data_IF_601648342912
#
_entry.id   IF_601648342912
#
_cell.length_a   1.000
_cell.length_b   1.000
_cell.length_c   1.000
_cell.angle_alpha   90.00
_cell.angle_beta   90.00
_cell.angle_gamma   90.00
#
_symmetry.space_group_name_H-M   'P 1'
#
loop_
_entity.id
_entity.type
_entity.pdbx_description
1 polymer ?
#
# COMPACT_ATOMS: atom_id res chain seq x y z
N UNK A 1 -4.26 5.12 23.82
CA UNK A 1 -3.60 6.50 24.09
C UNK A 1 -4.13 7.39 22.61
N UNK A 2 -3.24 7.22 21.09
CA UNK A 2 -3.83 7.82 20.06
C UNK A 2 -4.69 7.83 19.84
N UNK A 3 -5.02 6.60 19.09
CA UNK A 3 -6.75 6.52 18.62
C UNK A 3 -7.73 7.21 19.53
N UNK A 4 -7.82 6.94 21.29
CA UNK A 4 -8.27 7.47 22.08
C UNK A 4 -8.38 9.25 21.90
N UNK A 5 -7.38 9.79 21.73
CA UNK A 5 -7.04 10.72 21.36
C UNK A 5 -7.67 11.68 19.82
N UNK A 6 -7.57 11.00 19.29
CA UNK A 6 -8.41 11.28 17.48
C UNK A 6 -9.81 11.30 18.14
N UNK A 7 -10.49 10.02 18.46
CA UNK A 7 -11.54 9.85 18.69
C UNK A 7 -12.54 10.84 19.34
N UNK A 8 -11.30 11.57 20.58
CA UNK A 8 -11.88 12.77 21.22
C UNK A 8 -12.11 13.65 20.40
N UNK A 9 -10.99 14.02 19.31
CA UNK A 9 -10.67 15.24 18.84
C UNK A 9 -12.05 15.61 18.19
N UNK A 10 -12.17 14.31 17.20
CA UNK A 10 -13.68 14.68 16.11
C UNK A 10 -14.68 14.87 16.69
N UNK A 11 -15.25 14.00 17.98
CA UNK A 11 -16.51 14.17 18.58
C UNK A 11 -16.20 15.72 18.92
N UNK A 12 -14.79 15.99 19.90
CA UNK A 12 -14.88 17.60 19.73
C UNK A 12 -15.27 18.76 19.03
N UNK A 13 -14.50 18.43 17.75
CA UNK A 13 -14.39 18.97 16.90
C UNK A 13 -15.80 19.48 16.21
N UNK A 14 -17.15 18.09 15.98
CA UNK A 14 -18.19 17.81 15.39
C UNK A 14 -19.42 18.76 16.31
N UNK A 15 -18.83 18.69 17.69
CA UNK A 15 -19.78 19.44 18.62
C UNK A 15 -19.81 21.12 18.49
N UNK A 16 -18.66 20.82 18.49
CA UNK A 16 -18.30 22.64 18.06
C UNK A 16 -18.52 23.30 16.90
N UNK A 17 -18.97 22.65 15.94
CA UNK A 17 -19.45 22.47 14.50
C UNK A 17 -20.73 22.65 14.54
N UNK A 18 -21.57 22.19 15.55
CA UNK A 18 -23.10 21.83 15.98
C UNK A 18 -23.41 23.42 16.41
N UNK A 19 -22.42 24.14 17.25
CA UNK A 19 -22.65 25.09 17.59
C UNK A 19 -22.11 26.47 16.85
N UNK A 20 -22.56 26.11 15.49
CA UNK A 20 -21.96 27.53 14.64
C UNK A 20 -21.31 27.99 14.80
N UNK A 21 -19.94 27.13 15.03
CA UNK A 21 -18.63 27.97 14.71
C UNK A 21 -17.44 27.32 13.92
N UNK A 22 -17.05 27.79 12.83
CA UNK A 22 -15.96 27.08 11.91
C UNK A 22 -15.02 26.23 12.87
N UNK A 23 -14.82 24.91 12.84
CA UNK A 23 -13.78 24.53 13.46
C UNK A 23 -13.09 23.53 12.79
N UNK A 24 -12.19 23.52 12.11
CA UNK A 24 -11.45 22.55 11.23
C UNK A 24 -11.31 21.17 11.75
N UNK A 25 -11.58 20.31 11.60
CA UNK A 25 -11.43 18.77 11.76
C UNK A 25 -9.99 18.10 11.68
N UNK A 26 -9.37 17.62 12.84
CA UNK A 26 -8.37 17.71 13.28
C UNK A 26 -7.84 16.60 12.93
N UNK A 27 -6.69 16.48 12.06
CA UNK A 27 -6.06 15.15 11.79
C UNK A 27 -5.47 13.81 12.29
N UNK A 28 -5.49 13.18 11.75
CA UNK A 28 -5.00 12.02 12.67
C UNK A 28 -3.41 12.16 13.32
N UNK A 29 -2.37 12.85 12.26
CA UNK A 29 -1.20 13.36 12.99
C UNK A 29 -1.20 14.82 13.20
N UNK A 30 -1.91 15.70 13.38
CA UNK A 30 -2.00 16.84 14.34
C UNK A 30 -1.46 16.88 15.57
N UNK A 31 -0.94 17.57 15.95
CA UNK A 31 0.05 17.91 17.47
C UNK A 31 -1.04 17.69 18.40
N UNK A 32 -1.26 16.93 19.90
CA UNK A 32 -2.20 16.67 19.95
C UNK A 32 -2.53 17.75 21.12
N UNK A 33 -1.06 18.75 21.59
CA UNK A 33 -1.07 19.81 22.86
C UNK A 33 -1.55 21.19 21.90
N UNK A 34 -1.65 21.24 20.13
CA UNK A 34 -2.14 22.49 19.73
C UNK A 34 -3.46 21.96 19.33
N UNK A 35 -4.08 20.89 18.89
CA UNK A 35 -5.52 20.31 19.04
C UNK A 35 -6.22 20.54 20.14
N UNK A 36 -5.78 20.67 21.62
CA UNK A 36 -6.40 20.34 22.76
C UNK A 36 -6.18 21.98 22.65
N UNK A 37 -5.58 22.57 22.65
CA UNK A 37 -5.26 24.31 22.96
C UNK A 37 -6.36 25.16 21.87
N UNK A 38 -6.71 24.55 20.78
CA UNK A 38 -7.90 25.06 20.09
C UNK A 38 -9.35 24.80 20.94
N UNK A 39 -9.27 23.56 20.77
CA UNK A 39 -10.72 22.77 21.13
C UNK A 39 -10.59 23.67 22.42
N UNK A 40 -9.51 23.87 23.66
CA UNK A 40 -10.11 25.04 24.67
C UNK A 40 -10.21 26.03 24.31
N UNK A 41 -9.64 26.67 23.74
CA UNK A 41 -9.50 28.42 23.33
C UNK A 41 -11.07 28.52 23.05
N UNK A 42 -12.00 27.65 22.01
CA UNK A 42 -13.06 27.31 21.29
C UNK A 42 -14.25 27.44 22.63
N UNK A 43 -13.83 26.25 24.05
CA UNK A 43 -14.76 26.06 24.87
C UNK A 43 -14.58 27.40 25.79
N UNK A 44 -13.25 28.04 25.45
CA UNK A 44 -13.76 29.34 26.57
C UNK A 44 -14.39 30.76 26.02
N UNK A 45 -14.37 30.65 24.70
CA UNK A 45 -15.18 31.24 23.50
C UNK A 45 -16.87 30.90 24.28
N UNK A 46 -16.89 29.91 23.94
CA UNK A 46 -18.25 29.17 24.31
C UNK A 46 -19.06 28.93 25.81
N UNK A 47 -18.34 28.96 26.84
CA UNK A 47 -18.49 29.05 27.71
C UNK A 47 -17.75 29.78 28.67
N UNK A 48 -18.53 30.91 29.53
CA UNK A 48 -18.38 32.01 30.41
C UNK A 48 -17.35 31.74 31.60
N UNK A 49 -17.45 29.97 32.25
CA UNK A 49 -17.00 29.86 33.37
C UNK A 49 -15.72 28.40 33.39
N UNK A 50 -15.47 28.02 32.40
CA UNK A 50 -13.85 27.15 32.30
C UNK A 50 -12.80 27.83 32.77
N UNK A 51 -12.03 27.54 34.02
CA UNK A 51 -10.52 27.84 34.65
C UNK A 51 -9.89 26.66 34.99
N UNK A 52 -10.17 25.37 34.11
CA UNK A 52 -9.44 24.41 34.56
C UNK A 52 -8.09 24.52 33.23
N UNK A 53 -6.60 24.85 33.59
CA UNK A 53 -5.68 24.77 33.00
C UNK A 53 -4.99 23.58 32.36
N UNK A 54 -5.37 22.14 32.92
CA UNK A 54 -5.02 21.04 32.27
C UNK A 54 -5.89 20.10 32.41
N UNK A 55 -5.25 19.25 31.18
CA UNK A 55 -6.52 18.02 30.90
C UNK A 55 -6.03 16.85 31.60
N UNK A 56 -6.54 16.49 33.13
CA UNK A 56 -6.42 15.28 33.70
C UNK A 56 -7.03 14.10 32.94
N UNK A 57 -7.58 12.90 33.06
CA UNK A 57 -8.31 12.18 32.58
C UNK A 57 -9.85 12.84 32.51
N UNK A 58 -9.78 12.92 34.19
CA UNK A 58 -11.21 13.18 34.08
C UNK A 58 -12.09 14.90 33.36
N UNK A 59 -11.13 15.23 33.41
CA UNK A 59 -11.21 16.57 32.77
C UNK A 59 -11.78 16.84 31.19
N UNK A 60 -11.61 15.52 30.55
CA UNK A 60 -11.95 15.05 28.87
C UNK A 60 -13.41 15.31 28.91
N UNK A 61 -14.32 14.31 30.07
CA UNK A 61 -15.64 13.94 29.93
C UNK A 61 -16.27 15.29 30.40
N UNK A 62 -16.04 16.14 31.14
CA UNK A 62 -16.42 17.29 31.47
C UNK A 62 -16.28 18.03 30.66
N UNK A 63 -15.47 18.11 30.04
CA UNK A 63 -15.31 19.27 28.26
C UNK A 63 -16.86 18.98 27.51
N UNK A 64 -16.49 17.39 27.32
CA UNK A 64 -17.44 17.39 25.93
C UNK A 64 -18.91 17.34 26.52
N UNK A 65 -19.42 17.12 28.21
CA UNK A 65 -20.35 17.23 28.77
C UNK A 65 -21.15 18.54 28.46
N UNK A 66 -20.65 19.62 28.68
CA UNK A 66 -20.29 21.26 28.56
C UNK A 66 -20.34 21.20 27.27
N UNK A 67 -19.58 21.29 26.42
CA UNK A 67 -20.03 20.89 24.57
C UNK A 67 -21.41 20.50 23.94
N UNK A 68 -21.70 19.17 24.66
CA UNK A 68 -22.99 18.56 24.63
C UNK A 68 -23.68 19.59 24.59
N UNK A 69 -24.01 19.53 26.45
CA UNK A 69 -25.27 20.77 26.69
C UNK A 69 -25.48 21.83 25.71
N UNK A 70 -24.38 22.62 25.45
CA UNK A 70 -24.27 23.69 24.72
C UNK A 70 -25.15 23.46 23.04
N UNK A 71 -24.49 22.58 22.70
CA UNK A 71 -25.29 21.77 21.50
C UNK A 71 -26.47 21.35 21.35
N UNK A 72 -26.87 20.70 22.12
CA UNK A 72 -28.21 20.24 22.55
C UNK A 72 -29.42 21.84 22.76
N UNK A 73 -28.68 22.83 23.27
CA UNK A 73 -29.08 23.74 24.22
C UNK A 73 -29.50 25.13 22.13
N UNK A 74 -28.44 24.45 21.61
CA UNK A 74 -28.18 25.28 20.13
C UNK A 74 -28.83 24.74 19.15
N UNK A 75 -29.48 23.27 19.15
CA UNK A 75 -30.53 22.61 18.74
C UNK A 75 -31.80 22.72 18.81
N UNK A 76 -32.44 23.75 20.46
CA UNK A 76 -33.29 23.54 20.78
C UNK A 76 -34.02 22.31 21.69
N UNK A 77 -33.10 20.88 21.95
CA UNK A 77 -34.11 19.80 22.37
C UNK A 77 -34.19 20.08 23.64
N UNK A 78 -34.94 19.54 24.57
CA UNK A 78 -35.70 19.29 25.24
C UNK A 78 -36.11 17.81 26.10
N UNK A 79 -35.04 17.80 26.91
CA UNK A 79 -35.34 16.26 27.73
C UNK A 79 -36.33 15.97 28.34
N UNK A 80 -37.40 15.08 27.35
CA UNK A 80 -38.61 14.22 27.53
C UNK A 80 -38.73 13.88 29.59
N UNK A 81 -39.84 14.57 29.92
CA UNK A 81 -39.79 14.24 31.38
C UNK A 81 -40.09 12.49 30.93
N UNK A 82 -39.47 11.47 32.02
CA UNK A 82 -39.61 10.92 32.08
C UNK A 82 -41.09 10.15 32.43
N UNK A 83 -41.73 9.23 31.79
CA UNK A 83 -43.09 8.97 32.13
C UNK A 83 -43.06 8.11 33.47
N UNK A 84 -43.58 8.48 34.58
CA UNK A 84 -43.72 7.28 36.02
C UNK A 84 -44.89 5.91 35.16
N UNK A 85 -43.99 4.67 35.31
CA UNK A 85 -44.41 3.48 34.76
C UNK A 85 -44.95 3.11 36.22
N UNK A 86 -46.19 2.32 35.87
CA UNK A 86 -46.63 2.40 37.37
C UNK A 86 -46.21 0.98 37.98
N UNK A 87 -46.40 0.64 39.18
CA UNK A 87 -46.07 -0.17 40.37
C UNK A 87 -46.22 -2.08 39.38
N UNK A 88 -47.77 -1.92 38.90
CA UNK A 88 -47.91 -3.46 38.50
C UNK A 88 -46.63 -4.04 37.37
N UNK A 89 -46.43 -2.85 36.48
CA UNK A 89 -45.24 -3.52 35.02
C UNK A 89 -44.37 -3.91 35.62
N UNK A 90 -43.90 -3.52 36.81
CA UNK A 90 -42.34 -3.57 37.18
C UNK A 90 -42.47 -4.76 37.82
N UNK A 91 -43.28 -5.43 38.45
CA UNK A 91 -43.64 -6.60 39.36
C UNK A 91 -43.41 -7.82 38.07
N UNK A 92 -44.31 -7.99 37.09
CA UNK A 92 -44.19 -8.79 36.17
C UNK A 92 -43.10 -8.85 35.22
N UNK A 93 -42.22 -8.04 35.43
CA UNK A 93 -40.77 -8.18 34.31
C UNK A 93 -39.92 -8.29 35.59
N UNK A 94 -39.85 -8.07 37.13
CA UNK A 94 -38.43 -8.59 38.02
C UNK A 94 -38.82 -10.13 38.35
N UNK A 95 -40.09 -10.87 38.44
CA UNK A 95 -40.14 -12.07 38.26
C UNK A 95 -40.79 -12.73 37.40
N UNK A 96 -40.07 -13.09 36.34
CA UNK A 96 -40.48 -13.82 35.34
C UNK A 96 -40.74 -15.77 36.08
N UNK A 97 -41.65 -16.38 36.33
CA UNK A 97 -41.85 -17.64 36.47
C UNK A 97 -40.73 -18.69 35.77
N UNK A 98 -39.11 -18.59 36.81
CA UNK A 98 -38.70 -19.88 36.33
C UNK A 98 -37.47 -20.54 37.48
N UNK A 99 -38.13 -21.37 37.91
CA UNK A 99 -37.51 -22.33 38.33
C UNK A 99 -36.68 -23.19 37.88
N UNK A 100 -35.47 -22.44 38.81
CA UNK A 100 -33.85 -23.20 38.68
C UNK A 100 -32.94 -22.82 40.04
N UNK A 101 -32.29 -24.36 39.81
CA UNK A 101 -31.63 -25.16 40.91
C UNK A 101 -30.03 -23.73 41.29
N UNK A 102 -29.84 -23.69 42.61
CA UNK A 102 -28.65 -23.08 42.74
C UNK A 102 -27.33 -24.35 42.93
N UNK A 103 -26.31 -24.18 42.25
CA UNK A 103 -24.90 -24.86 42.86
C UNK A 103 -24.24 -23.81 42.87
N UNK A 104 -23.32 -23.84 44.17
CA UNK A 104 -22.69 -22.63 44.66
C UNK A 104 -21.35 -23.14 45.03
N UNK A 105 -20.37 -22.51 43.85
CA UNK A 105 -18.90 -22.44 43.76
C UNK A 105 -17.76 -22.01 44.68
N UNK A 106 -17.37 -21.69 46.08
CA UNK A 106 -16.35 -20.93 46.32
C UNK A 106 -15.17 -20.57 45.95
N UNK A 107 -14.40 -19.50 45.91
CA UNK A 107 -13.06 -19.57 45.94
C UNK A 107 -12.69 -18.62 47.16
N UNK A 108 -11.61 -18.91 47.72
CA UNK A 108 -10.94 -17.61 48.57
C UNK A 108 -9.50 -17.48 48.07
N UNK A 109 -9.21 -16.09 48.34
CA UNK A 109 -8.34 -15.79 47.75
C UNK A 109 -7.02 -15.08 48.67
N UNK A 110 -6.08 -15.29 48.81
CA UNK A 110 -4.60 -14.78 49.55
C UNK A 110 -4.18 -13.74 49.58
N UNK A 111 -3.35 -13.49 50.19
CA UNK A 111 -2.87 -11.56 50.21
C UNK A 111 -1.13 -11.88 50.08
N UNK A 112 -0.55 -10.69 49.90
CA UNK A 112 0.39 -10.62 49.68
C UNK A 112 1.27 -9.47 49.53
N UNK A 113 2.13 -8.27 50.11
CA UNK A 113 2.58 -7.56 50.57
C UNK A 113 4.18 -7.39 49.85
N UNK A 114 4.76 -5.99 49.10
CA UNK A 114 6.33 -6.44 49.43
C UNK A 114 6.50 -4.92 49.34
N UNK A 115 7.08 -3.93 49.84
CA UNK A 115 7.90 -2.87 50.23
C UNK A 115 9.17 -2.30 49.38
N UNK A 116 9.11 -1.24 48.73
CA UNK A 116 10.50 -0.49 48.27
C UNK A 116 10.86 1.02 48.04
N UNK A 117 10.78 1.25 48.99
CA UNK A 117 12.08 2.95 49.24
C UNK A 117 12.66 3.98 48.60
N UNK A 118 11.93 5.44 48.68
CA UNK A 118 12.60 6.41 48.69
C UNK A 118 12.80 7.18 47.72
N UNK A 119 13.37 9.13 47.71
CA UNK A 119 12.58 9.51 49.11
C UNK A 119 12.18 11.07 48.39
N UNK A 120 11.52 11.90 49.32
CA UNK A 120 11.22 13.60 49.19
C UNK A 120 10.35 14.16 48.34
N UNK A 121 9.48 15.07 48.39
CA UNK A 121 9.45 15.74 49.41
C UNK A 121 7.66 15.92 50.05
N UNK A 122 7.96 15.70 51.45
CA UNK A 122 6.04 15.50 52.14
C UNK A 122 5.67 17.01 52.11
N UNK A 123 4.48 17.41 51.55
CA UNK A 123 3.63 18.31 52.51
C UNK A 123 2.90 17.47 53.23
N UNK A 124 3.46 18.03 54.61
CA UNK A 124 2.90 17.41 56.15
C UNK A 124 2.05 17.96 56.33
N UNK A 125 0.94 16.92 55.80
CA UNK A 125 -0.72 16.85 56.86
C UNK A 125 0.05 17.14 58.45
N UNK A 126 -0.55 18.34 58.86
CA UNK A 126 -0.41 18.19 60.41
C UNK A 126 -1.65 17.47 60.85
N UNK A 127 -2.17 16.65 60.23
CA UNK A 127 -3.40 15.21 60.94
C UNK A 127 -2.19 14.27 61.81
N UNK A 128 -2.60 14.27 63.07
CA UNK A 128 -2.27 13.41 63.39
C UNK A 128 -2.58 12.06 63.38
N UNK A 129 -1.46 10.80 62.64
CA UNK A 129 -2.31 9.32 62.48
C UNK A 129 -3.28 8.99 63.51
N UNK A 130 -2.85 9.45 64.70
CA UNK A 130 -3.71 8.56 66.03
C UNK A 130 -4.82 9.61 66.28
N UNK A 131 -5.01 10.78 66.29
CA UNK A 131 -6.43 11.77 66.35
C UNK A 131 -6.60 11.43 64.92
N UNK A 132 -6.42 10.63 63.74
CA UNK A 132 -7.24 10.98 62.33
C UNK A 132 -7.58 8.82 62.87
N UNK A 133 -6.87 8.09 63.32
CA UNK A 133 -7.24 6.70 63.64
C UNK A 133 -8.87 6.36 64.59
N UNK A 134 -8.86 7.80 65.58
CA UNK A 134 -9.70 8.02 66.73
C UNK A 134 -10.86 8.70 65.97
N UNK A 135 -10.81 9.47 65.43
CA UNK A 135 -12.09 10.03 64.73
C UNK A 135 -12.52 8.81 63.72
N UNK A 136 -11.50 7.91 62.85
CA UNK A 136 -12.03 6.87 61.91
C UNK A 136 -12.97 5.84 63.00
N UNK A 137 -12.31 5.75 63.83
CA UNK A 137 -13.17 4.42 65.18
C UNK A 137 -14.06 5.23 65.37
N UNK A 138 -14.27 6.79 66.16
CA UNK A 138 -15.56 7.39 66.24
C UNK A 138 -16.70 7.50 64.96
N UNK A 139 -16.22 7.48 63.81
CA UNK A 139 -17.07 7.92 62.56
C UNK A 139 -17.28 6.57 62.01
N UNK A 140 -16.59 5.28 62.15
CA UNK A 140 -17.00 4.13 61.21
C UNK A 140 -18.43 3.36 62.00
N UNK A 141 -18.60 3.76 63.46
CA UNK A 141 -20.08 3.38 63.81
C UNK A 141 -21.27 4.31 63.20
N UNK A 142 -20.88 5.36 62.08
CA UNK A 142 -21.46 6.50 61.98
C UNK A 142 -21.47 6.15 60.74
N UNK A 143 -20.89 5.84 59.97
CA UNK A 143 -20.53 5.24 58.59
C UNK A 143 -20.80 3.22 58.16
N UNK A 144 -21.07 3.14 59.22
CA UNK A 144 -21.84 1.96 58.95
C UNK A 144 -23.30 2.02 58.96
N UNK A 145 -23.69 2.00 57.71
CA UNK A 145 -25.01 1.90 57.29
C UNK A 145 -25.68 0.65 57.75
N UNK A 146 -26.16 0.61 58.61
CA UNK A 146 -27.06 -0.86 59.41
C UNK A 146 -27.85 -0.36 58.04
N UNK A 147 -28.17 -1.13 56.99
CA UNK A 147 -29.65 -1.34 56.22
C UNK A 147 -30.26 -1.97 57.20
N UNK A 148 -31.47 -0.96 57.70
CA UNK A 148 -32.45 -1.64 58.10
C UNK A 148 -33.04 -2.23 57.06
N UNK A 149 -32.99 -3.81 57.08
CA UNK A 149 -34.02 -3.93 55.57
C UNK A 149 -35.07 -3.96 55.49
N UNK A 150 -35.64 -2.16 55.71
CA UNK A 150 -36.54 -1.78 54.62
C UNK A 150 -37.16 -2.13 53.47
N UNK A 151 -38.30 -2.83 53.20
CA UNK A 151 -38.53 -3.68 52.15
C UNK A 151 -39.00 -2.71 50.78
N UNK A 152 -37.93 -1.00 51.29
CA UNK A 152 -38.30 0.04 50.22
C UNK A 152 -36.79 0.26 49.20
N UNK A 153 -35.80 0.05 49.86
CA UNK A 153 -34.71 0.30 49.18
C UNK A 153 -34.52 -0.36 48.06
N UNK A 154 -34.70 -2.01 48.31
CA UNK A 154 -34.80 -3.04 46.81
C UNK A 154 -35.66 -2.68 45.61
N UNK A 155 -36.39 -1.69 46.17
CA UNK A 155 -37.91 -1.36 45.29
C UNK A 155 -37.02 0.05 44.77
N UNK A 156 -36.03 0.79 45.46
CA UNK A 156 -35.38 1.87 44.67
C UNK A 156 -33.95 2.02 43.67
N UNK A 157 -33.25 0.38 44.36
CA UNK A 157 -32.52 0.29 43.51
C UNK A 157 -32.95 -0.47 42.15
N UNK A 158 -33.81 -1.61 42.23
CA UNK A 158 -34.08 -2.35 41.13
C UNK A 158 -34.73 -1.52 40.37
N UNK A 159 -35.49 -0.24 40.94
CA UNK A 159 -36.06 1.08 39.91
C UNK A 159 -35.33 1.71 39.29
N UNK A 160 -34.17 1.76 39.42
CA UNK A 160 -33.22 2.61 38.92
C UNK A 160 -32.19 1.47 37.78
N UNK A 161 -32.11 0.23 38.41
CA UNK A 161 -31.73 -0.86 37.01
C UNK A 161 -32.73 -1.07 36.11
N UNK A 162 -33.74 -0.92 36.55
CA UNK A 162 -35.11 -1.38 35.61
C UNK A 162 -35.27 0.23 35.20
N UNK A 163 -35.12 1.29 35.39
CA UNK A 163 -34.98 2.33 34.65
C UNK A 163 -33.57 2.58 33.85
N UNK A 164 -32.37 2.13 34.08
CA UNK A 164 -31.13 1.87 33.03
C UNK A 164 -31.69 0.94 31.58
N UNK A 165 -32.16 -0.49 32.25
CA UNK A 165 -32.89 -1.34 31.29
C UNK A 165 -33.72 -1.02 30.39
N UNK A 166 -34.43 -0.12 30.79
CA UNK A 166 -35.69 0.33 29.51
C UNK A 166 -35.73 1.14 28.76
N UNK A 167 -34.37 2.41 29.38
CA UNK A 167 -33.70 2.69 28.79
C UNK A 167 -32.40 2.76 27.57
N UNK A 168 -31.97 1.76 28.11
CA UNK A 168 -31.10 0.58 26.99
C UNK A 168 -31.69 0.11 26.19
N UNK A 169 -32.71 -0.54 26.31
CA UNK A 169 -33.81 -1.50 25.45
C UNK A 169 -34.29 -0.38 24.26
N UNK A 170 -34.81 0.39 25.20
CA UNK A 170 -35.73 2.01 24.11
C UNK A 170 -34.25 2.50 23.02
N UNK A 171 -33.63 2.86 23.58
CA UNK A 171 -32.10 3.37 22.86
C UNK A 171 -31.72 2.09 21.81
N UNK A 172 -32.07 1.49 22.07
CA UNK A 172 -31.22 -0.02 21.54
C UNK A 172 -32.41 -0.22 20.02
N UNK A 173 -33.95 -0.31 20.59
CA UNK A 173 -34.96 -0.65 19.74
C UNK A 173 -34.88 0.26 18.46
N UNK A 174 -35.01 1.69 19.04
CA UNK A 174 -34.71 3.03 18.29
C UNK A 174 -33.78 3.41 17.65
N UNK A 175 -32.63 2.58 17.59
CA UNK A 175 -31.42 2.28 16.97
C UNK A 175 -31.38 1.05 15.67
N UNK A 176 -32.61 0.17 16.46
CA UNK A 176 -32.62 -1.19 15.53
C UNK A 176 -33.70 -1.23 14.14
N UNK A 177 -34.26 0.46 14.42
CA UNK A 177 -35.63 1.41 13.53
C UNK A 177 -35.03 0.79 12.10
N UNK A 178 -35.71 -0.35 11.14
CA UNK A 178 -35.26 -0.96 10.73
C UNK A 178 -34.63 -0.63 9.48
N UNK A 179 -35.17 1.08 9.22
CA UNK A 179 -34.35 2.01 8.07
C UNK A 179 -32.60 1.82 8.05
N UNK A 180 -32.17 2.12 9.54
CA UNK A 180 -30.86 2.22 9.67
C UNK A 180 -30.05 1.04 9.28
N UNK A 181 -30.79 -0.61 9.58
CA UNK A 181 -29.81 -1.33 9.59
C UNK A 181 -30.08 -1.97 8.17
N UNK A 182 -31.15 -1.73 7.13
CA UNK A 182 -31.42 -1.15 5.56
C UNK A 182 -30.84 -0.95 4.90
N UNK A 183 -30.41 0.72 5.46
CA UNK A 183 -29.47 1.68 4.97
C UNK A 183 -27.88 0.68 5.13
N UNK A 184 -27.80 0.41 5.85
CA UNK A 184 -26.06 -0.57 6.23
C UNK A 184 -25.75 -1.44 5.32
N UNK A 185 -27.30 -2.30 5.15
CA UNK A 185 -27.44 -3.68 3.78
C UNK A 185 -27.10 -3.01 2.69
N UNK A 186 -27.86 -2.06 2.27
CA UNK A 186 -27.93 -1.31 0.81
C UNK A 186 -26.12 -0.56 0.76
N UNK A 187 -25.69 -0.05 1.98
CA UNK A 187 -24.27 0.47 1.90
C UNK A 187 -23.55 -0.97 1.45
N UNK A 188 -23.78 -1.80 2.10
CA UNK A 188 -23.14 -3.27 2.09
C UNK A 188 -22.79 -3.73 0.84
N UNK A 189 -23.89 -3.79 0.20
CA UNK A 189 -24.11 -4.47 -1.26
C UNK A 189 -23.87 -3.70 -2.21
N UNK A 190 -23.61 -2.29 -1.90
CA UNK A 190 -23.01 -1.06 -3.32
C UNK A 190 -22.08 -0.74 -3.41
N UNK A 191 -21.00 -1.05 -2.02
CA UNK A 191 -20.09 -1.74 -1.30
C UNK A 191 -19.24 -2.49 -2.24
N UNK A 192 -20.19 -3.54 -2.19
CA UNK A 192 -20.06 -5.11 -2.99
C UNK A 192 -19.93 -5.03 -4.60
N UNK A 193 -20.98 -4.49 -5.07
CA UNK A 193 -21.33 -3.79 -6.49
C UNK A 193 -19.90 -3.14 -7.04
N UNK A 194 -19.64 -1.97 -6.46
CA UNK A 194 -18.58 -0.87 -6.82
C UNK A 194 -17.31 -2.13 -6.77
N UNK A 195 -17.33 -2.45 -5.86
CA UNK A 195 -15.41 -3.46 -5.62
C UNK A 195 -15.62 -4.16 -6.77
N UNK A 196 -16.65 -4.70 -6.82
CA UNK A 196 -16.40 -6.17 -7.62
C UNK A 196 -16.58 -5.42 -9.48
N UNK A 197 -17.39 -4.32 -9.12
CA UNK A 197 -17.42 -4.04 -10.47
C UNK A 197 -15.97 -3.21 -11.33
N UNK A 198 -15.39 -2.51 -10.55
CA UNK A 198 -13.97 -1.77 -10.32
C UNK A 198 -12.62 -3.53 -10.90
N UNK A 199 -12.97 -4.21 -9.69
CA UNK A 199 -12.02 -5.29 -9.93
C UNK A 199 -12.30 -5.74 -11.57
N UNK A 200 -13.52 -6.19 -11.89
CA UNK A 200 -14.07 -6.76 -13.20
C UNK A 200 -12.82 -6.22 -14.60
N UNK A 201 -13.89 -4.72 -14.39
CA UNK A 201 -13.26 -3.46 -15.64
C UNK A 201 -11.07 -3.68 -15.66
N UNK A 202 -10.82 -3.87 -14.33
CA UNK A 202 -9.40 -3.90 -14.18
C UNK A 202 -9.06 -5.47 -14.78
N UNK A 203 -9.84 -6.06 -14.47
CA UNK A 203 -9.26 -7.56 -15.10
C UNK A 203 -9.61 -7.49 -16.71
N UNK A 204 -11.11 -6.95 -17.21
CA UNK A 204 -10.80 -6.95 -18.48
C UNK A 204 -9.85 -6.25 -19.37
N UNK A 205 -9.66 -5.04 -18.62
CA UNK A 205 -8.19 -3.91 -19.57
C UNK A 205 -6.88 -4.94 -19.33
N UNK A 206 -6.66 -5.70 -18.13
CA UNK A 206 -5.40 -6.23 -18.20
C UNK A 206 -5.67 -7.45 -19.13
N UNK A 207 -6.77 -8.30 -19.23
CA UNK A 207 -6.85 -9.13 -20.02
C UNK A 207 -6.40 -9.18 -21.89
N UNK A 208 -7.58 -7.62 -21.85
CA UNK A 208 -6.94 -6.85 -23.65
C UNK A 208 -5.58 -6.68 -23.52
N UNK A 209 -5.16 -5.82 -22.58
CA UNK A 209 -3.99 -5.37 -23.00
C UNK A 209 -2.80 -6.54 -22.80
N UNK A 210 -2.82 -7.19 -21.84
CA UNK A 210 -2.15 -8.97 -22.06
C UNK A 210 -2.02 -9.66 -23.43
N UNK A 211 -3.25 -9.20 -24.18
CA UNK A 211 -4.05 -10.30 -25.66
C UNK A 211 -3.09 -9.43 -26.21
N UNK A 212 -3.15 -7.75 -26.39
CA UNK A 212 -2.38 -7.16 -27.33
C UNK A 212 -1.10 -7.00 -27.10
N UNK A 213 -0.76 -6.98 -26.10
CA UNK A 213 1.00 -7.56 -26.16
C UNK A 213 1.85 -9.19 -26.39
N UNK A 214 1.00 -9.89 -26.20
CA UNK A 214 0.78 -11.23 -26.66
C UNK A 214 0.94 -10.93 -28.56
N UNK A 215 -0.34 -10.59 -29.30
CA UNK A 215 0.38 -10.35 -31.21
C UNK A 215 1.08 -9.73 -31.36
N UNK A 216 1.43 -8.76 -30.29
CA UNK A 216 2.84 -8.00 -31.00
C UNK A 216 4.14 -8.97 -30.59
N UNK A 217 3.78 -9.36 -29.76
CA UNK A 217 5.19 -10.38 -29.19
C UNK A 217 5.28 -11.41 -30.80
N UNK A 218 4.00 -11.73 -30.89
CA UNK A 218 4.00 -12.81 -31.91
C UNK A 218 4.26 -12.23 -33.41
N UNK A 219 3.82 -10.72 -33.63
CA UNK A 219 4.44 -10.02 -34.97
C UNK A 219 6.05 -9.41 -34.92
N UNK A 220 6.97 -9.24 -33.41
CA UNK A 220 8.04 -9.39 -33.76
C UNK A 220 9.08 -10.57 -34.05
N UNK A 221 8.21 -11.90 -33.44
CA UNK A 221 9.10 -12.82 -33.70
C UNK A 221 8.70 -13.01 -35.07
N UNK A 222 7.80 -12.93 -35.76
CA UNK A 222 7.30 -12.89 -37.29
C UNK A 222 8.54 -12.03 -38.20
N UNK A 223 8.77 -10.35 -37.76
CA UNK A 223 9.47 -9.68 -38.30
C UNK A 223 11.00 -10.14 -37.77
N UNK A 224 11.56 -10.84 -36.85
CA UNK A 224 12.59 -11.15 -36.56
C UNK A 224 13.14 -12.60 -37.13
N UNK A 225 12.28 -13.56 -37.70
CA UNK A 225 12.84 -14.78 -38.64
C UNK A 225 12.50 -13.79 -39.79
N UNK A 226 11.93 -13.07 -40.54
CA UNK A 226 12.37 -12.23 -42.06
C UNK A 226 13.25 -11.65 -42.25
N UNK A 227 13.83 -10.80 -40.97
CA UNK A 227 14.84 -10.41 -40.82
C UNK A 227 16.15 -11.53 -40.56
N UNK A 228 16.44 -12.35 -40.16
CA UNK A 228 17.18 -13.71 -40.48
C UNK A 228 17.15 -14.01 -41.47
N UNK A 229 15.64 -14.57 -42.14
CA UNK A 229 16.10 -15.00 -43.43
C UNK A 229 16.66 -14.08 -44.85
N UNK A 230 16.01 -12.96 -44.39
CA UNK A 230 16.80 -11.82 -45.22
C UNK A 230 18.31 -11.68 -45.01
N UNK A 231 18.57 -11.53 -43.70
CA UNK A 231 20.13 -12.13 -43.69
C UNK A 231 21.09 -12.90 -43.98
N UNK A 232 20.37 -14.06 -44.20
CA UNK A 232 20.85 -15.09 -44.05
C UNK A 232 20.91 -15.08 -46.14
N UNK A 233 19.46 -14.88 -46.53
CA UNK A 233 20.21 -14.50 -47.99
C UNK A 233 20.91 -13.19 -48.70
N UNK A 234 21.05 -12.39 -47.80
CA UNK A 234 22.36 -11.02 -48.11
C UNK A 234 24.09 -11.50 -47.88
N UNK A 235 23.58 -12.64 -47.12
CA UNK A 235 25.14 -13.44 -46.77
C UNK A 235 25.73 -14.51 -47.98
N UNK A 236 24.42 -15.30 -48.45
CA UNK A 236 24.37 -15.79 -49.53
C UNK A 236 24.89 -15.48 -50.48
N UNK A 237 23.95 -14.71 -51.15
CA UNK A 237 24.12 -13.85 -52.07
C UNK A 237 24.78 -12.41 -52.10
N UNK A 238 25.58 -12.19 -51.07
CA UNK A 238 27.04 -11.43 -51.15
C UNK A 238 27.91 -12.24 -51.07
N UNK A 239 28.42 -13.56 -50.87
CA UNK A 239 29.35 -14.46 -51.05
C UNK A 239 29.02 -14.77 -52.46
N UNK A 240 28.07 -15.09 -52.95
CA UNK A 240 28.18 -15.80 -54.25
C UNK A 240 28.94 -15.26 -55.75
N UNK A 241 28.45 -13.38 -55.88
CA UNK A 241 29.04 -13.08 -56.72
C UNK A 241 30.79 -12.97 -56.75
N UNK A 242 31.21 -12.39 -54.99
CA UNK A 242 32.25 -11.96 -54.78
C UNK A 242 33.10 -13.16 -54.97
N UNK A 243 32.72 -14.69 -54.48
CA UNK A 243 33.06 -15.91 -54.71
C UNK A 243 33.45 -16.34 -56.45
N UNK A 244 32.21 -16.10 -57.23
CA UNK A 244 32.77 -16.05 -58.81
C UNK A 244 33.46 -15.19 -59.34
N UNK A 245 33.82 -13.66 -58.90
CA UNK A 245 34.89 -12.80 -59.11
C UNK A 245 36.19 -13.26 -58.91
N UNK A 246 36.32 -13.87 -57.66
CA UNK A 246 37.81 -13.71 -57.15
C UNK A 246 38.06 -15.43 -58.14
N UNK A 247 36.80 -16.10 -58.75
CA UNK A 247 37.49 -17.53 -59.46
C UNK A 247 37.65 -17.16 -60.70
N UNK A 248 37.18 -16.39 -61.27
CA UNK A 248 37.85 -16.18 -62.50
C UNK A 248 38.79 -14.72 -62.80
N UNK A 249 39.40 -14.62 -61.25
CA UNK A 249 40.32 -13.67 -61.41
C UNK A 249 41.71 -14.74 -61.49
N UNK A 250 41.08 -15.48 -60.73
CA UNK A 250 42.46 -16.58 -60.54
C UNK A 250 42.67 -17.18 -62.04
N UNK A 251 41.36 -17.49 -62.34
CA UNK A 251 41.65 -18.26 -64.18
C UNK A 251 42.49 -17.40 -65.13
N UNK A 252 42.34 -16.10 -64.84
CA UNK A 252 43.10 -14.91 -65.73
C UNK A 252 44.12 -15.16 -65.31
N UNK A 253 44.65 -15.10 -64.03
CA UNK A 253 46.18 -15.32 -63.53
C UNK A 253 46.71 -16.26 -64.10
N UNK A 254 46.38 -17.49 -64.11
CA UNK A 254 47.08 -18.74 -64.60
C UNK A 254 46.82 -18.86 -66.45
N UNK A 255 45.87 -18.42 -66.69
CA UNK A 255 46.07 -17.71 -68.57
C UNK A 255 47.29 -16.47 -68.64
N UNK A 256 47.04 -16.32 -67.56
CA UNK A 256 48.31 -15.07 -68.13
C UNK A 256 50.19 -15.74 -67.82
N UNK A 257 50.16 -16.18 -66.64
CA UNK A 257 51.02 -17.41 -66.66
C UNK A 257 51.13 -17.95 -67.61
N UNK A 258 50.30 -18.80 -67.98
CA UNK A 258 50.55 -19.65 -69.54
C UNK A 258 50.89 -18.43 -70.82
N UNK A 259 50.69 -17.42 -70.79
CA UNK A 259 50.39 -16.85 -71.82
C UNK A 259 52.58 -16.42 -71.76
N UNK A 260 52.24 -15.78 -70.64
CA UNK A 260 53.82 -15.69 -70.75
C UNK A 260 54.75 -16.76 -70.62
N UNK A 261 55.03 -18.31 -70.69
CA UNK A 261 55.80 -19.62 -70.59
C UNK A 261 55.46 -19.21 -72.31
N UNK A 262 54.10 -19.04 -73.31
CA UNK A 262 53.86 -19.49 -74.52
C UNK A 262 54.51 -18.01 -75.31
N UNK A 263 54.82 -17.05 -75.14
CA UNK A 263 55.60 -15.89 -75.10
C UNK A 263 56.82 -16.22 -75.07
N UNK A 264 57.80 -17.31 -74.05
CA UNK A 264 59.24 -17.20 -73.73
C UNK A 264 59.64 -18.45 -74.81
N UNK A 265 58.48 -19.44 -75.05
CA UNK A 265 59.09 -20.43 -76.29
C UNK A 265 58.99 -20.12 -77.69
N UNK A 266 57.79 -18.72 -78.20
CA UNK A 266 57.75 -18.21 -79.14
C UNK A 266 59.35 -17.56 -79.53
N UNK A 267 59.39 -16.29 -78.23
CA UNK A 267 60.73 -15.49 -78.30
C UNK A 267 61.84 -16.63 -78.49
N UNK A 268 62.09 -17.86 -78.02
CA UNK A 268 63.47 -18.95 -77.83
C UNK A 268 63.13 -19.42 -79.70
N UNK A 269 62.04 -19.72 -79.97
CA UNK A 269 62.23 -19.97 -81.30
C UNK A 269 62.44 -19.40 -82.45
N UNK A 270 62.02 -18.19 -82.00
CA UNK A 270 62.33 -16.88 -83.01
C UNK A 270 63.67 -16.75 -82.78
N UNK A 271 64.43 -16.92 -81.69
CA UNK A 271 66.16 -16.03 -81.30
C UNK A 271 66.49 -17.30 -82.27
N UNK A 272 66.35 -18.76 -81.76
CA UNK A 272 67.10 -19.83 -82.61
C UNK A 272 66.92 -19.86 -84.21
N UNK A 273 65.98 -19.29 -84.81
CA UNK A 273 65.59 -19.54 -86.08
C UNK A 273 67.04 -18.26 -86.61
N UNK A 274 66.50 -16.90 -86.11
CA UNK A 274 67.51 -16.11 -86.51
C UNK A 274 69.33 -16.75 -86.29
N UNK A 275 69.50 -17.19 -85.78
CA UNK A 275 70.50 -17.49 -85.05
C UNK A 275 70.94 -18.69 -86.35
N UNK A 276 70.22 -19.95 -86.40
CA UNK A 276 70.23 -20.66 -87.72
C UNK A 276 70.55 -19.91 -89.21
N UNK A 277 69.80 -19.27 -89.23
CA UNK A 277 69.84 -17.85 -90.52
C UNK A 277 70.91 -17.52 -91.13
N UNK A 278 71.46 -16.96 -89.66
CA UNK A 278 72.64 -16.31 -89.77
C UNK A 278 74.00 -17.13 -89.79
N UNK A 279 73.98 -18.21 -89.17
CA UNK A 279 74.60 -19.24 -89.91
C UNK A 279 75.16 -20.08 -90.95
N UNK A 280 73.57 -19.91 -91.45
CA UNK A 280 73.49 -20.30 -92.75
C UNK A 280 73.81 -19.64 -93.93
N UNK A 281 73.68 -18.25 -93.74
CA UNK A 281 74.49 -16.87 -94.41
C UNK A 281 75.87 -17.31 -94.27
N UNK A 282 75.94 -17.40 -93.47
CA UNK A 282 77.79 -17.47 -92.85
C UNK A 282 78.53 -18.43 -93.50
N UNK A 283 78.03 -20.10 -93.35
CA UNK A 283 78.59 -20.93 -94.20
C UNK A 283 77.83 -20.75 -96.07
N UNK A 284 76.96 -20.72 -96.14
CA UNK A 284 76.80 -20.11 -97.55
C UNK A 284 77.83 -19.06 -98.36
N UNK A 285 78.43 -18.02 -97.31
CA UNK A 285 79.48 -17.14 -97.83
C UNK A 285 80.85 -18.12 -97.89
N UNK A 286 80.99 -19.26 -96.65
CA UNK A 286 82.45 -19.93 -97.14
C UNK A 286 82.45 -20.94 -97.96
N UNK A 287 81.01 -21.39 -98.18
CA UNK A 287 81.04 -22.34 -99.18
C UNK A 287 81.12 -21.75 -100.80
N UNK A 288 80.70 -20.33 -101.05
CA UNK A 288 80.64 -19.75 -102.23
C UNK A 288 82.45 -19.46 -102.36
N UNK A 289 82.91 -19.27 -101.20
CA UNK A 289 84.72 -18.77 -101.42
C UNK A 289 85.23 -20.17 -101.55
N UNK A 290 84.43 -21.48 -101.61
CA UNK A 290 85.46 -22.91 -101.65
C UNK A 290 84.84 -23.37 -103.60
N UNK A 291 83.89 -22.46 -104.13
CA UNK A 291 83.25 -22.62 -105.69
C UNK A 291 83.70 -22.01 -106.80
N UNK A 292 84.48 -21.15 -106.30
CA UNK A 292 85.44 -20.48 -107.40
C UNK A 292 86.39 -21.03 -108.37
N UNK A 293 85.83 -22.00 -109.14
CA UNK A 293 86.88 -22.68 -110.06
C UNK A 293 88.28 -21.86 -111.03
N UNK A 294 89.48 -21.60 -110.38
CA UNK A 294 90.44 -21.35 -110.80
C UNK A 294 90.31 -22.15 -112.38
N UNK A 295 89.51 -21.57 -113.47
CA UNK A 295 89.04 -21.48 -114.81
C UNK A 295 90.44 -20.69 -115.31
N UNK A 296 91.90 -21.08 -115.17
CA UNK A 296 92.98 -20.79 -116.40
C UNK A 296 92.67 -21.52 -117.17
N UNK A 297 92.27 -21.22 -118.68
CA UNK A 297 92.84 -21.92 -119.69
C UNK A 297 93.56 -20.87 -120.68
N UNK A 298 95.09 -21.45 -120.69
CA UNK A 298 96.26 -20.94 -121.43
C UNK A 298 97.22 -20.78 -121.02
#
# INVERSE_FOLDING_TARGET
NVRQFYLYSIIAAWLISLCRQPFDTPQQYDDPNATISNILSELRALVRRYHSNNILTSVFCHVLDQLVEKALKSKGFTWNRVHKLSLPTIYTLLYPSVEVEEECVKVEEEMTELSGSRPVVVLESDVDAAEWNLEVERVLPQLKVTIRTDNKVSNMTGGFILIKCIHQDGIITSLQDAKLNHLREDISKTLEKVSSSQLNKEKELYQQASGSVTERSRILAEISEDLEKFKQEMEEKGSTPVVKIRQSLTKLKQEIEQMDVRMGVVEHTLLQAKLREKNNMTRDMHATHLLEPNTQTY
#
